data_IF_091797615509
#
_entry.id   IF_091797615509
#
_cell.length_a   1.000
_cell.length_b   1.000
_cell.length_c   1.000
_cell.angle_alpha   90.00
_cell.angle_beta   90.00
_cell.angle_gamma   90.00
#
_symmetry.space_group_name_H-M   'P 1'
#
loop_
_entity.id
_entity.type
_entity.pdbx_description
1 polymer ?
#
# COMPACT_ATOMS: atom_id res chain seq x y z
N UNK A 1 86.88 10.47 11.48
CA UNK A 1 86.54 9.44 11.43
C UNK A 1 85.00 9.11 11.79
N UNK A 2 83.91 8.78 10.72
CA UNK A 2 82.58 9.76 10.75
C UNK A 2 81.78 9.20 11.38
N UNK A 3 80.69 10.05 11.84
CA UNK A 3 79.06 9.46 12.31
C UNK A 3 78.72 8.39 10.68
N UNK A 4 77.52 7.43 11.51
CA UNK A 4 77.35 7.29 10.79
C UNK A 4 75.63 6.73 11.38
N UNK A 5 74.60 7.86 11.09
CA UNK A 5 73.15 7.21 11.39
C UNK A 5 72.87 6.22 10.49
N UNK A 6 71.76 5.39 10.98
CA UNK A 6 71.03 4.49 9.52
C UNK A 6 69.65 4.69 10.88
N UNK A 7 68.34 5.41 10.10
CA UNK A 7 67.60 5.22 10.13
C UNK A 7 66.34 4.67 9.63
N UNK A 8 65.94 3.42 9.38
CA UNK A 8 65.00 2.66 8.61
C UNK A 8 63.84 3.60 8.81
N UNK A 9 63.39 4.35 7.14
CA UNK A 9 62.48 4.93 6.78
C UNK A 9 61.02 3.55 6.67
N UNK A 10 60.16 3.89 7.47
CA UNK A 10 58.83 3.15 7.23
C UNK A 10 57.87 3.74 5.83
N UNK A 11 57.86 2.43 4.93
CA UNK A 11 56.71 3.34 4.14
C UNK A 11 55.01 3.89 4.67
N UNK A 12 55.01 4.89 3.70
CA UNK A 12 53.23 5.06 4.31
C UNK A 12 52.60 4.37 3.95
N UNK A 13 51.38 3.65 4.69
CA UNK A 13 50.19 3.15 4.30
C UNK A 13 49.10 4.25 3.89
N UNK A 14 49.05 4.00 2.67
CA UNK A 14 48.03 4.90 2.13
C UNK A 14 46.48 4.10 2.80
N UNK A 15 45.31 5.20 3.23
CA UNK A 15 44.80 5.14 4.10
C UNK A 15 43.70 4.46 3.10
N UNK A 16 42.98 3.35 2.95
CA UNK A 16 41.84 2.74 2.04
C UNK A 16 40.79 4.18 2.13
N UNK A 17 40.76 4.39 1.25
CA UNK A 17 38.86 5.91 1.49
C UNK A 17 37.85 4.48 1.02
N UNK A 18 37.33 4.11 2.33
CA UNK A 18 36.00 3.73 2.33
C UNK A 18 34.82 4.63 1.90
N UNK A 19 34.44 4.22 0.09
CA UNK A 19 33.71 5.59 0.15
C UNK A 19 32.37 4.77 0.51
N UNK A 20 31.83 5.56 1.64
CA UNK A 20 30.38 4.99 1.95
C UNK A 20 29.31 5.67 0.57
N UNK A 21 28.89 4.70 -0.02
CA UNK A 21 27.62 5.28 -0.73
C UNK A 21 26.37 5.40 -0.33
N UNK A 22 26.14 6.88 0.11
CA UNK A 22 24.76 6.78 0.83
C UNK A 22 23.97 6.76 -0.62
N UNK A 23 23.06 5.33 -0.07
CA UNK A 23 22.29 4.88 -1.07
C UNK A 23 21.05 5.61 -0.68
N UNK A 24 20.83 6.65 -1.43
CA UNK A 24 18.94 7.55 -1.10
C UNK A 24 17.88 6.32 -1.16
N UNK A 25 17.41 6.40 -0.47
CA UNK A 25 16.42 5.17 0.01
C UNK A 25 15.46 5.37 -1.33
N UNK A 26 14.78 4.47 -1.44
CA UNK A 26 13.28 4.56 -2.70
C UNK A 26 12.44 5.77 -2.28
N UNK A 27 12.33 6.80 -3.45
CA UNK A 27 11.28 7.84 -3.28
C UNK A 27 10.46 7.85 -3.18
N UNK A 28 9.45 8.15 -2.49
CA UNK A 28 8.09 7.99 -1.87
C UNK A 28 6.82 9.50 -2.17
N UNK A 29 6.27 8.99 -3.22
CA UNK A 29 5.06 10.26 -3.35
C UNK A 29 3.71 9.64 -2.87
N UNK A 30 3.06 10.70 -1.78
CA UNK A 30 1.64 9.98 -1.14
C UNK A 30 1.02 11.29 -1.90
N UNK A 31 -0.04 10.56 -2.15
CA UNK A 31 -1.53 11.68 -2.30
C UNK A 31 -2.10 11.22 -1.52
N UNK A 32 -3.31 12.33 -1.33
CA UNK A 32 -2.49 13.64 -0.57
C UNK A 32 -1.27 13.53 0.74
N UNK A 33 -0.40 14.30 0.56
CA UNK A 33 0.53 14.34 1.53
C UNK A 33 0.15 14.06 2.84
N UNK A 34 0.17 12.46 3.83
CA UNK A 34 -0.01 12.50 5.05
C UNK A 34 0.32 13.38 6.22
N UNK A 35 1.45 14.36 5.91
CA UNK A 35 2.37 15.01 6.70
C UNK A 35 1.70 16.75 6.70
N UNK A 36 0.97 16.90 5.57
CA UNK A 36 0.13 17.96 5.51
C UNK A 36 -1.21 17.76 6.23
N UNK A 37 -1.98 16.64 6.00
CA UNK A 37 -3.49 16.31 5.58
C UNK A 37 -3.62 15.01 6.14
N UNK A 38 -4.06 14.77 7.25
CA UNK A 38 -4.79 13.57 8.12
C UNK A 38 -5.08 13.05 7.24
N UNK A 39 -5.12 11.59 6.60
CA UNK A 39 -6.02 11.11 6.18
C UNK A 39 -7.59 10.27 7.46
N UNK A 40 -8.55 11.03 6.44
CA UNK A 40 -10.13 10.70 7.88
C UNK A 40 -10.89 10.72 6.59
N UNK A 41 -12.13 9.40 6.83
CA UNK A 41 -13.35 9.43 6.58
C UNK A 41 -14.05 11.35 5.93
N UNK A 42 -14.10 12.08 4.62
CA UNK A 42 -14.55 12.89 4.84
C UNK A 42 -16.28 12.51 4.26
N UNK A 43 -16.63 13.64 4.06
CA UNK A 43 -18.58 14.08 3.49
C UNK A 43 -18.09 14.08 2.27
N UNK A 44 -18.98 12.98 1.31
CA UNK A 44 -19.45 12.92 -0.21
C UNK A 44 -19.57 14.11 -0.22
N UNK A 45 -18.82 14.51 -1.83
CA UNK A 45 -18.71 15.77 -2.48
C UNK A 45 -18.07 17.07 -1.88
N UNK A 46 -17.12 16.59 -1.01
CA UNK A 46 -16.12 17.67 -0.26
C UNK A 46 -14.23 17.04 -0.81
N UNK A 47 -14.26 17.82 -2.44
CA UNK A 47 -13.25 17.65 -2.83
C UNK A 47 -12.28 16.52 -2.61
N UNK A 48 -12.60 15.69 -2.57
CA UNK A 48 -12.56 14.41 -2.48
C UNK A 48 -11.25 14.07 -3.68
N UNK A 49 -9.67 14.32 -3.62
CA UNK A 49 -8.99 13.87 -4.69
C UNK A 49 -9.69 12.70 -5.51
N UNK A 50 -9.41 12.60 -7.09
CA UNK A 50 -9.96 11.43 -7.62
C UNK A 50 -8.67 10.52 -8.21
N UNK A 51 -8.44 9.35 -9.37
CA UNK A 51 -7.79 8.75 -9.64
C UNK A 51 -7.24 9.27 -10.67
N UNK A 52 -8.16 9.67 -11.58
CA UNK A 52 -7.76 10.91 -12.64
C UNK A 52 -7.41 12.54 -12.54
N UNK A 53 -6.48 12.52 -11.07
CA UNK A 53 -6.31 13.82 -11.09
C UNK A 53 -4.72 13.91 -11.57
N UNK A 54 -4.24 14.98 -12.47
CA UNK A 54 -3.17 15.23 -13.14
C UNK A 54 -1.90 15.22 -12.88
N UNK A 55 -1.41 15.35 -11.24
CA UNK A 55 -0.48 15.05 -10.45
C UNK A 55 -0.05 13.38 -10.51
N UNK A 56 -1.34 12.32 -10.84
CA UNK A 56 -1.33 11.01 -10.82
C UNK A 56 -1.35 10.35 -12.31
N UNK A 57 0.16 9.98 -12.83
CA UNK A 57 0.18 9.14 -14.27
C UNK A 57 -0.79 8.26 -14.46
N UNK A 58 -1.63 8.56 -14.57
CA UNK A 58 -3.20 6.92 -14.51
C UNK A 58 -2.15 6.16 -15.38
N UNK A 59 -1.42 6.49 -16.85
CA UNK A 59 -1.50 4.74 -17.38
C UNK A 59 0.17 4.66 -16.86
N UNK A 60 0.53 5.30 -16.21
CA UNK A 60 1.86 3.85 -15.64
C UNK A 60 1.39 3.32 -14.14
N UNK A 61 0.38 4.25 -14.03
CA UNK A 61 -0.21 3.62 -12.68
C UNK A 61 -0.81 2.30 -13.11
N UNK A 62 -2.09 2.30 -14.17
CA UNK A 62 -2.59 1.40 -14.99
C UNK A 62 -1.33 0.52 -15.33
N UNK A 63 -0.50 0.49 -15.62
CA UNK A 63 1.10 -0.39 -16.52
C UNK A 63 1.09 -1.54 -15.21
N UNK A 64 1.65 -0.78 -14.22
CA UNK A 64 1.80 -0.92 -12.56
C UNK A 64 0.80 -2.15 -11.84
N UNK A 65 -0.15 -1.62 -12.08
CA UNK A 65 -1.64 -2.62 -11.97
C UNK A 65 -1.47 -4.07 -12.39
N UNK A 66 -1.34 -3.23 -13.94
CA UNK A 66 -1.42 -4.76 -14.75
C UNK A 66 -0.67 -5.70 -14.39
N UNK A 67 0.39 -5.24 -15.04
CA UNK A 67 2.19 -5.99 -14.55
C UNK A 67 2.15 -6.97 -13.38
N UNK A 68 1.75 -6.50 -11.97
CA UNK A 68 2.07 -6.52 -10.77
C UNK A 68 0.71 -8.20 -10.60
N UNK A 69 -0.43 -7.56 -10.87
CA UNK A 69 -1.56 -8.81 -10.71
C UNK A 69 -1.22 -9.71 -12.35
N UNK A 70 -0.78 -9.37 -13.30
CA UNK A 70 -1.11 -10.30 -14.54
C UNK A 70 -2.54 -10.25 -15.69
N UNK A 71 -3.26 -8.84 -14.84
CA UNK A 71 -4.39 -9.16 -15.67
C UNK A 71 -4.70 -8.03 -16.21
N UNK A 72 -5.87 -7.84 -16.92
CA UNK A 72 -5.77 -6.49 -17.61
C UNK A 72 -6.89 -5.70 -16.84
N UNK A 73 -6.41 -4.42 -16.69
CA UNK A 73 -7.78 -3.60 -15.58
C UNK A 73 -8.74 -2.68 -16.48
N UNK A 74 -10.01 -3.00 -16.17
CA UNK A 74 -10.96 -2.21 -16.62
C UNK A 74 -10.87 -1.14 -16.39
N UNK A 75 -10.19 -0.07 -16.72
CA UNK A 75 -9.92 1.51 -15.82
C UNK A 75 -10.89 2.07 -15.54
N UNK A 76 -11.68 2.16 -16.72
CA UNK A 76 -13.24 2.93 -16.56
C UNK A 76 -14.52 2.66 -15.38
N UNK A 77 -14.13 1.65 -15.56
CA UNK A 77 -15.37 0.25 -14.49
C UNK A 77 -14.26 0.80 -13.01
N UNK A 78 -12.95 0.42 -13.28
CA UNK A 78 -12.09 1.17 -11.62
C UNK A 78 -12.53 2.45 -11.12
N UNK A 79 -12.12 3.43 -12.45
CA UNK A 79 -12.19 4.79 -11.39
C UNK A 79 -13.63 5.21 -11.10
N UNK A 80 -14.49 4.46 -12.05
CA UNK A 80 -16.37 4.89 -11.29
C UNK A 80 -16.27 4.06 -10.01
N UNK A 81 -15.94 2.93 -9.90
CA UNK A 81 -15.88 2.14 -8.30
C UNK A 81 -15.68 2.67 -7.11
N UNK A 82 -13.99 3.59 -7.78
CA UNK A 82 -13.65 4.16 -6.53
C UNK A 82 -13.46 5.72 -6.61
N UNK A 83 -14.03 6.26 -7.29
CA UNK A 83 -14.17 7.72 -7.86
C UNK A 83 -14.79 8.80 -6.26
N UNK A 84 -15.47 8.06 -5.70
CA UNK A 84 -16.02 9.01 -4.54
C UNK A 84 -15.58 7.87 -2.80
N UNK A 85 -14.61 6.87 -2.99
CA UNK A 85 -14.04 6.41 -2.18
C UNK A 85 -12.70 6.22 -2.03
N UNK A 86 -12.31 7.06 -2.80
CA UNK A 86 -10.28 7.21 -2.87
C UNK A 86 -10.02 7.98 -1.41
N UNK A 87 -8.94 7.12 -0.44
CA UNK A 87 -8.46 8.33 0.28
C UNK A 87 -7.25 8.46 -0.25
N UNK A 88 -6.66 7.53 -0.95
CA UNK A 88 -4.95 8.16 -1.37
C UNK A 88 -4.50 7.27 -2.33
N UNK A 89 -3.02 7.61 -2.83
CA UNK A 89 -2.43 6.81 -3.36
C UNK A 89 -0.60 6.95 -2.96
N UNK A 90 -0.42 5.85 -3.14
CA UNK A 90 1.07 5.88 -2.56
C UNK A 90 1.97 5.38 -3.76
N UNK A 91 3.10 5.92 -4.82
CA UNK A 91 3.79 5.83 -5.62
C UNK A 91 5.27 5.42 -4.86
N UNK A 92 5.77 4.72 -5.19
CA UNK A 92 7.12 4.25 -4.92
C UNK A 92 8.37 4.43 -6.27
N UNK A 93 9.17 5.54 -6.00
CA UNK A 93 9.81 5.47 -7.36
C UNK A 93 9.41 5.60 -8.42
N UNK A 94 9.60 5.51 -9.71
CA UNK A 94 8.78 5.67 -10.72
C UNK A 94 7.94 4.41 -11.16
N UNK A 95 7.07 4.66 -10.29
CA UNK A 95 5.97 3.58 -10.24
C UNK A 95 6.34 2.27 -10.59
N UNK A 96 7.45 1.69 -10.01
CA UNK A 96 7.92 0.35 -9.26
C UNK A 96 7.41 -0.15 -8.30
N UNK A 97 6.53 0.70 -7.41
CA UNK A 97 5.64 0.12 -7.00
C UNK A 97 4.48 0.92 -6.22
N UNK A 98 3.19 0.89 -5.30
CA UNK A 98 2.08 1.45 -5.17
C UNK A 98 1.12 0.68 -4.41
N UNK A 99 0.58 1.78 -3.59
CA UNK A 99 -0.70 1.32 -3.24
C UNK A 99 -2.36 2.35 -3.13
N UNK A 100 -3.30 1.84 -3.59
CA UNK A 100 -4.39 2.55 -3.45
C UNK A 100 -5.48 2.28 -2.70
N UNK A 101 -5.60 3.10 -1.74
CA UNK A 101 -6.50 3.01 -0.62
C UNK A 101 -7.78 3.94 -0.84
N UNK A 102 -8.70 3.33 0.02
CA UNK A 102 -10.46 3.76 0.33
C UNK A 102 -10.45 3.93 1.27
N UNK A 103 -11.83 4.39 1.67
CA UNK A 103 -12.75 4.82 2.19
C UNK A 103 -14.04 4.12 2.25
N UNK A 104 -14.14 2.53 2.35
CA UNK A 104 -15.19 2.20 1.75
C UNK A 104 -16.47 1.59 3.23
N UNK A 105 -17.47 1.80 2.62
CA UNK A 105 -18.69 1.84 3.86
C UNK A 105 -19.10 0.17 3.55
N UNK A 106 -19.62 -0.59 4.82
CA UNK A 106 -20.23 -2.07 4.61
C UNK A 106 -21.50 -1.72 4.29
N UNK A 107 -21.65 -2.58 3.55
CA UNK A 107 -23.60 -3.04 3.04
C UNK A 107 -24.17 -2.75 4.13
N UNK A 108 -25.47 -1.88 3.44
CA UNK A 108 -26.28 -1.67 4.18
C UNK A 108 -26.31 -0.21 5.51
N UNK A 109 -25.28 0.40 5.20
CA UNK A 109 -25.08 1.15 5.64
C UNK A 109 -25.14 2.45 5.46
N UNK A 110 -26.16 3.46 5.15
CA UNK A 110 -26.19 4.62 4.13
C UNK A 110 -24.96 5.20 4.27
N UNK A 111 -25.01 5.76 3.04
CA UNK A 111 -23.85 6.74 2.95
C UNK A 111 -24.54 8.11 2.89
N UNK A 112 -25.23 8.49 3.72
CA UNK A 112 -25.83 9.71 3.95
C UNK A 112 -24.95 11.01 5.08
N UNK A 113 -23.41 10.95 4.73
CA UNK A 113 -22.58 11.71 5.24
C UNK A 113 -23.30 12.04 6.99
N UNK A 114 -24.10 11.09 7.63
CA UNK A 114 -24.46 10.81 8.87
C UNK A 114 -23.08 10.45 9.87
N UNK A 115 -22.90 10.94 11.07
CA UNK A 115 -22.11 10.98 12.02
C UNK A 115 -21.59 9.17 12.26
N UNK A 116 -23.03 8.48 12.30
CA UNK A 116 -23.13 7.10 12.54
C UNK A 116 -22.67 6.40 11.41
N UNK A 117 -22.75 6.69 9.59
CA UNK A 117 -22.21 6.31 8.94
C UNK A 117 -20.63 6.55 8.46
N UNK A 118 -19.78 7.73 9.04
CA UNK A 118 -18.45 8.40 8.94
C UNK A 118 -18.00 7.25 9.89
N UNK A 119 -18.52 6.80 11.28
CA UNK A 119 -17.99 6.08 12.27
C UNK A 119 -18.06 4.35 11.68
N UNK A 120 -18.11 4.51 10.82
CA UNK A 120 -18.35 2.23 10.01
C UNK A 120 -17.49 2.55 8.99
N UNK A 121 -16.98 3.43 8.62
CA UNK A 121 -16.26 3.94 7.20
C UNK A 121 -14.70 2.70 7.62
N UNK A 122 -14.83 2.23 6.59
CA UNK A 122 -13.44 0.84 6.37
C UNK A 122 -12.82 1.25 5.83
N UNK A 123 -10.97 2.08 6.27
CA UNK A 123 -9.92 1.90 5.82
C UNK A 123 -9.11 0.48 5.16
N UNK A 124 -9.42 0.50 3.52
CA UNK A 124 -9.46 -0.25 2.75
C UNK A 124 -8.07 0.04 1.73
N UNK A 125 -6.84 -1.23 1.91
CA UNK A 125 -6.14 -1.55 0.86
C UNK A 125 -6.72 -1.76 -0.41
N UNK A 126 -6.74 -1.62 -1.61
CA UNK A 126 -7.58 -1.70 -2.45
C UNK A 126 -6.69 -2.64 -3.91
N UNK A 127 -5.51 -1.72 -3.84
CA UNK A 127 -4.59 -1.97 -5.08
C UNK A 127 -3.02 -1.94 -4.03
N UNK A 128 -2.61 -3.51 -4.26
CA UNK A 128 -1.03 -2.80 -3.63
C UNK A 128 0.08 -3.69 -4.63
N UNK A 129 0.74 -3.15 -5.35
CA UNK A 129 1.80 -3.34 -6.44
C UNK A 129 2.43 -3.00 -6.94
N UNK A 130 3.10 -3.93 -7.23
CA UNK A 130 4.92 -4.10 -7.84
C UNK A 130 5.08 -4.79 -8.61
N UNK A 131 5.85 -3.56 -9.35
CA UNK A 131 6.05 -4.49 -10.62
C UNK A 131 7.22 -6.12 -10.61
N UNK A 132 6.96 -6.95 -11.32
CA UNK A 132 7.26 -8.35 -11.38
C UNK A 132 9.06 -8.06 -11.39
N UNK A 133 9.44 -7.22 -12.34
CA UNK A 133 10.64 -6.60 -12.48
C UNK A 133 11.67 -6.59 -10.89
N UNK A 134 10.67 -5.63 -10.03
CA UNK A 134 11.09 -5.61 -8.73
C UNK A 134 10.73 -6.29 -7.84
N UNK A 135 10.16 -7.46 -7.65
CA UNK A 135 9.41 -8.40 -7.21
C UNK A 135 11.11 -9.52 -6.54
N UNK A 136 10.91 -9.14 -5.31
CA UNK A 136 11.84 -10.67 -4.67
C UNK A 136 13.00 -9.56 -3.91
N UNK A 137 13.41 -8.17 -4.28
CA UNK A 137 14.43 -7.33 -4.00
C UNK A 137 13.86 -6.88 -2.06
N UNK A 138 12.61 -7.27 -1.71
CA UNK A 138 12.03 -6.67 -0.55
C UNK A 138 12.07 -5.21 -0.24
N UNK A 139 13.13 -4.16 -0.57
CA UNK A 139 12.57 -3.12 -0.66
C UNK A 139 11.72 -2.04 -1.08
N UNK A 140 11.00 -2.57 -2.14
CA UNK A 140 9.95 -1.72 -2.62
C UNK A 140 8.68 -2.51 -2.27
N UNK A 141 8.12 -3.27 -2.21
CA UNK A 141 7.16 -3.71 -0.79
C UNK A 141 6.83 -3.20 0.14
N UNK A 142 8.26 -3.50 1.04
CA UNK A 142 8.32 -3.40 2.36
C UNK A 142 7.98 -0.87 2.73
N UNK A 143 8.82 -0.73 1.63
CA UNK A 143 8.69 0.83 1.40
C UNK A 143 7.22 1.66 0.93
N UNK A 144 6.79 0.71 0.58
CA UNK A 144 4.89 1.26 0.16
C UNK A 144 4.33 0.85 1.53
N UNK A 145 4.51 -0.33 1.80
CA UNK A 145 3.83 -0.32 3.53
C UNK A 145 3.80 -0.19 4.79
N UNK A 146 5.31 0.40 5.11
CA UNK A 146 5.82 1.19 5.68
C UNK A 146 5.11 2.55 5.78
N UNK A 147 4.91 3.21 4.64
CA UNK A 147 4.54 4.31 4.74
C UNK A 147 3.11 4.57 4.39
N UNK A 148 2.33 3.37 4.34
CA UNK A 148 0.81 3.07 4.33
C UNK A 148 0.62 2.87 5.91
N UNK A 149 1.33 1.85 6.43
CA UNK A 149 1.07 1.92 8.15
C UNK A 149 1.66 2.69 9.22
N UNK A 150 2.35 3.37 8.70
CA UNK A 150 2.90 4.18 9.81
C UNK A 150 2.54 6.00 9.09
N UNK A 151 2.37 6.33 7.51
CA UNK A 151 2.01 7.71 7.42
C UNK A 151 0.54 7.64 7.15
N UNK A 152 -0.01 7.17 6.45
CA UNK A 152 -1.18 7.27 6.18
C UNK A 152 -2.32 6.94 6.69
N UNK A 153 -2.42 5.04 7.51
CA UNK A 153 -3.08 5.06 8.45
C UNK A 153 -2.59 4.16 9.70
N UNK A 154 -2.20 5.30 10.79
CA UNK A 154 -0.99 4.72 11.78
C UNK A 154 -2.16 4.31 12.13
N UNK A 155 -3.77 3.81 12.34
CA UNK A 155 -4.73 3.35 13.55
C UNK A 155 -4.87 1.72 12.98
N UNK A 156 -4.70 1.80 11.58
CA UNK A 156 -4.97 0.21 11.02
C UNK A 156 -5.75 0.64 9.62
N UNK A 157 -5.26 -0.45 8.56
CA UNK A 157 -6.26 -0.77 7.21
C UNK A 157 -6.73 -2.20 7.03
N UNK A 158 -7.54 -2.26 6.69
CA UNK A 158 -7.89 -3.97 6.13
C UNK A 158 -7.57 -4.24 4.23
N UNK A 159 -7.38 -5.55 4.11
CA UNK A 159 -7.30 -5.54 2.72
C UNK A 159 -8.08 -7.27 2.66
N UNK A 160 -8.02 -7.88 1.43
CA UNK A 160 -8.39 -9.21 1.17
C UNK A 160 -7.12 -9.12 -0.20
N UNK A 161 -6.82 -10.70 0.56
CA UNK A 161 -6.09 -11.26 -0.89
C UNK A 161 -6.42 -12.62 -0.95
N UNK A 162 -6.20 -13.41 -2.27
CA UNK A 162 -6.37 -14.64 -2.53
C UNK A 162 -5.72 -15.94 -1.33
N UNK A 163 -6.28 -16.65 -1.29
CA UNK A 163 -5.57 -17.73 -0.42
C UNK A 163 -4.66 -18.67 -0.86
N UNK A 164 -4.41 -18.41 -2.26
CA UNK A 164 -3.45 -19.04 -3.24
C UNK A 164 -2.08 -17.92 -3.81
N UNK A 165 -2.52 -16.82 -3.39
CA UNK A 165 -1.76 -15.67 -3.56
C UNK A 165 -0.14 -15.53 -2.71
N UNK A 166 1.20 -15.99 -3.45
CA UNK A 166 2.39 -16.59 -2.74
C UNK A 166 2.79 -15.33 -2.05
N UNK A 167 2.40 -14.18 -2.17
CA UNK A 167 2.25 -12.99 -1.50
C UNK A 167 1.32 -13.01 -0.17
N UNK A 168 0.96 -13.90 0.23
CA UNK A 168 0.25 -14.28 1.63
C UNK A 168 1.17 -14.44 2.75
N UNK A 169 2.26 -15.01 2.51
CA UNK A 169 3.51 -15.55 3.67
C UNK A 169 3.98 -14.41 3.75
N UNK A 170 4.17 -13.34 2.89
CA UNK A 170 4.21 -12.19 3.66
C UNK A 170 3.60 -10.92 4.10
N UNK A 171 2.53 -11.20 3.73
CA UNK A 171 1.01 -10.37 4.69
C UNK A 171 1.14 -10.86 5.83
N UNK A 172 1.18 -12.28 6.59
CA UNK A 172 1.09 -12.87 7.71
C UNK A 172 2.13 -12.31 8.49
N UNK A 173 3.53 -12.13 7.71
CA UNK A 173 4.21 -11.07 8.59
C UNK A 173 3.99 -10.09 9.09
N UNK A 174 3.51 -9.02 8.41
CA UNK A 174 3.19 -7.41 8.67
C UNK A 174 1.62 -7.02 8.62
N UNK A 175 0.92 -8.52 9.11
CA UNK A 175 -0.72 -8.15 9.51
C UNK A 175 -0.86 -8.10 11.29
N UNK A 176 -1.43 -7.70 11.49
CA UNK A 176 -1.96 -8.24 13.36
C UNK A 176 -3.20 -9.13 13.54
N UNK A 177 -3.88 -9.50 11.93
CA UNK A 177 -4.77 -10.44 12.36
C UNK A 177 -5.17 -10.95 10.38
N UNK A 178 -5.39 -12.33 10.80
CA UNK A 178 -5.96 -12.40 9.54
C UNK A 178 -7.38 -13.81 10.08
N UNK A 179 -8.40 -13.52 8.80
CA UNK A 179 -9.51 -14.07 8.78
C UNK A 179 -9.41 -14.75 7.22
N UNK A 180 -9.69 -16.25 7.59
CA UNK A 180 -10.41 -16.89 5.85
C UNK A 180 -11.65 -16.93 5.80
N UNK A 181 -11.87 -16.23 4.90
CA UNK A 181 -13.85 -15.41 4.84
C UNK A 181 -14.05 -16.59 4.30
N UNK A 182 -15.23 -17.29 4.80
CA UNK A 182 -16.06 -19.02 4.67
C UNK A 182 -17.39 -18.63 3.50
N UNK A 183 -16.69 -19.63 2.66
CA UNK A 183 -17.74 -19.65 1.11
C UNK A 183 -16.67 -18.71 0.42
N UNK A 184 -15.68 -18.32 0.37
CA UNK A 184 -14.78 -17.71 -0.51
C UNK A 184 -13.23 -17.82 -0.97
N UNK A 185 -12.49 -17.61 -1.62
CA UNK A 185 -11.05 -17.69 -1.81
C UNK A 185 -10.23 -16.58 -1.74
N UNK A 186 -10.56 -16.14 -0.13
CA UNK A 186 -10.60 -14.86 0.30
C UNK A 186 -10.05 -15.07 1.68
N UNK A 187 -8.77 -14.48 2.04
CA UNK A 187 -8.11 -14.46 3.35
C UNK A 187 -8.75 -13.00 3.50
N UNK A 188 -9.15 -12.32 4.54
CA UNK A 188 -9.08 -10.88 5.28
C UNK A 188 -7.98 -10.34 5.80
N UNK A 189 -7.10 -9.04 5.75
CA UNK A 189 -5.84 -9.59 6.34
C UNK A 189 -6.01 -7.72 7.02
N UNK A 190 -5.76 -7.32 8.12
CA UNK A 190 -5.83 -5.77 9.19
C UNK A 190 -4.49 -6.00 9.89
N UNK A 191 -4.34 -4.69 9.56
CA UNK A 191 -2.90 -3.88 11.09
C UNK A 191 -3.54 -3.20 12.28
N UNK A 192 -4.88 -3.18 12.26
CA UNK A 192 -5.74 -2.31 13.26
C UNK A 192 -5.34 -3.25 14.50
N UNK A 193 -5.89 -2.84 15.71
CA UNK A 193 -5.27 -2.99 17.16
C UNK A 193 -6.98 -3.80 17.21
N UNK A 194 -6.95 -5.21 18.32
CA UNK A 194 -8.25 -5.86 18.91
C UNK A 194 -9.73 -5.35 18.17
N UNK A 195 -9.46 -5.91 16.38
CA UNK A 195 -10.60 -6.35 15.24
C UNK A 195 -11.34 -7.22 16.19
N UNK A 196 -10.58 -8.39 16.59
CA UNK A 196 -11.25 -9.48 16.73
C UNK A 196 -12.38 -9.46 18.39
N UNK A 197 -11.79 -8.52 19.19
CA UNK A 197 -12.86 -8.07 20.41
C UNK A 197 -13.56 -6.98 20.03
N UNK A 198 -13.33 -6.10 18.84
CA UNK A 198 -14.47 -5.60 18.32
C UNK A 198 -15.57 -6.07 17.24
N UNK A 199 -16.87 -6.77 17.99
CA UNK A 199 -17.41 -7.20 16.84
C UNK A 199 -18.09 -6.66 15.79
N UNK A 200 -18.33 -5.39 15.88
CA UNK A 200 -19.16 -4.08 15.24
C UNK A 200 -17.42 -4.13 13.71
N UNK A 201 -16.42 -3.83 14.05
CA UNK A 201 -15.70 -3.55 13.30
C UNK A 201 -15.07 -4.96 12.74
N UNK A 202 -15.26 -5.99 13.66
CA UNK A 202 -15.01 -7.19 12.67
C UNK A 202 -15.60 -7.58 11.48
N UNK A 203 -17.22 -7.33 11.50
CA UNK A 203 -18.43 -7.22 10.60
C UNK A 203 -18.04 -6.32 9.58
N UNK A 204 -17.88 -5.14 9.83
CA UNK A 204 -17.86 -4.14 8.78
C UNK A 204 -16.75 -4.70 8.29
N UNK A 205 -15.34 -4.83 8.52
CA UNK A 205 -14.16 -5.56 7.79
C UNK A 205 -14.50 -6.63 7.02
N UNK A 206 -15.23 -7.49 7.51
CA UNK A 206 -15.86 -8.89 6.79
C UNK A 206 -16.74 -8.45 5.85
N UNK A 207 -17.39 -7.44 6.00
CA UNK A 207 -18.66 -7.10 4.85
C UNK A 207 -18.18 -6.51 3.95
N UNK A 208 -17.32 -5.58 3.84
CA UNK A 208 -16.24 -4.78 2.98
C UNK A 208 -15.28 -5.85 2.18
N UNK A 209 -15.08 -6.60 2.82
CA UNK A 209 -14.09 -7.46 1.97
C UNK A 209 -14.47 -8.66 1.29
N UNK A 210 -15.98 -8.65 1.35
CA UNK A 210 -16.78 -9.60 0.87
C UNK A 210 -17.59 -9.37 -0.58
N UNK A 211 -17.99 -8.02 -0.40
CA UNK A 211 -17.99 -7.18 -1.06
C UNK A 211 -18.06 -6.18 -1.81
N UNK A 212 -16.37 -6.20 -2.16
CA UNK A 212 -15.83 -5.41 -3.21
C UNK A 212 -15.47 -6.12 -4.42
N UNK A 213 -15.98 -4.97 -5.40
CA UNK A 213 -16.26 -5.50 -6.94
C UNK A 213 -14.93 -5.72 -7.75
N UNK A 214 -14.59 -6.99 -8.36
CA UNK A 214 -13.38 -6.79 -9.09
C UNK A 214 -13.57 -5.69 -10.33
N UNK A 215 -12.44 -5.45 -10.69
CA UNK A 215 -12.19 -4.62 -11.99
C UNK A 215 -11.27 -4.93 -13.27
N UNK A 216 -11.88 -6.31 -13.17
CA UNK A 216 -10.97 -6.71 -14.09
C UNK A 216 -11.61 -6.75 -15.62
N UNK A 217 -10.75 -6.80 -16.90
CA UNK A 217 -11.37 -6.30 -18.11
C UNK A 217 -12.31 -7.68 -18.88
N UNK A 218 -11.81 -8.80 -18.29
CA UNK A 218 -12.26 -10.15 -18.67
C UNK A 218 -13.88 -10.02 -18.22
N UNK A 219 -14.08 -9.59 -17.24
CA UNK A 219 -15.49 -9.46 -16.59
C UNK A 219 -15.72 -10.74 -15.65
N UNK A 220 -14.16 -12.05 -15.37
CA UNK A 220 -14.45 -13.06 -14.58
C UNK A 220 -14.16 -12.78 -13.60
N UNK A 221 -15.33 -13.27 -12.43
CA UNK A 221 -14.82 -13.21 -10.92
C UNK A 221 -13.20 -13.74 -10.85
N UNK A 222 -13.04 -12.57 -9.60
CA UNK A 222 -11.50 -13.34 -9.28
C UNK A 222 -11.48 -14.69 -8.78
N UNK A 223 -11.06 -15.60 -9.48
CA UNK A 223 -11.15 -17.10 -9.37
C UNK A 223 -10.42 -17.32 -7.61
#
# INVERSE_FOLDING_TARGET
MGMNHSATLGAPSTPVKHSTFVKKGMPLTVFPDPRVITWKPTQRGQGRMRLDDHRIDLGRLKYLIEDSFGRKLDLQHYLDRIGDRLAGVIIAGEYEGGAILTWELPPGVPDNNDPSSLSRMVPYLDKFAVLRKSQGSGGVADVVFNAMVRGCFPNGVCWRSRQDNPVNKWYFERSRGSWSLPGTNWTMFWTTPEVPEDRQKFMDYEAVCRNIEPSWADGKPDK
#
